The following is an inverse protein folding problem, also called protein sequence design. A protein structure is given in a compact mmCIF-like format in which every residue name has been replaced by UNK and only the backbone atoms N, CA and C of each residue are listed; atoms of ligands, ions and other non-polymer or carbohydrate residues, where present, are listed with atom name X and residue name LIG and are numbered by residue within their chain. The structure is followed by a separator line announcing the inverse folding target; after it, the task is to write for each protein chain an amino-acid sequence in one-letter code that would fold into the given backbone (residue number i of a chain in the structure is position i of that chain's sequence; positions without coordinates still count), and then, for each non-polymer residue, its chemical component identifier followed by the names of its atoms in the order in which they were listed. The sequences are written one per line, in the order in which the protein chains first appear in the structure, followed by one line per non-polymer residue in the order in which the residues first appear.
data_IF_851720715412
#
_entry.id   IF_851720715412
#
_cell.length_a   1.000
_cell.length_b   1.000
_cell.length_c   1.000
_cell.angle_alpha   90.00
_cell.angle_beta   90.00
_cell.angle_gamma   90.00
#
_symmetry.space_group_name_H-M   'P 1'
#
loop_
_entity.id
_entity.type
_entity.pdbx_description
1 polymer ?
#
# COMPACT_ATOMS: atom_id res chain seq x y z
N UNK A 1 -2.10 -7.38 -6.88
CA UNK A 1 -3.82 -7.31 -7.54
C UNK A 1 -4.59 -5.98 -7.15
N UNK A 2 -5.19 -6.07 -8.35
CA UNK A 2 -6.31 -4.58 -8.63
C UNK A 2 -7.28 -4.53 -7.92
N UNK A 3 -8.12 -3.19 -7.09
CA UNK A 3 -8.89 -3.23 -6.46
C UNK A 3 -10.49 -3.78 -6.84
N UNK A 4 -10.53 -4.05 -8.26
CA UNK A 4 -11.39 -3.99 -9.00
C UNK A 4 -11.37 -5.80 -9.61
N UNK A 5 -10.43 -6.23 -9.50
CA UNK A 5 -10.28 -7.60 -9.42
C UNK A 5 -10.71 -8.32 -7.86
N UNK A 6 -10.35 -7.83 -7.10
CA UNK A 6 -10.81 -8.32 -5.80
C UNK A 6 -12.15 -8.07 -5.17
N UNK A 7 -13.07 -6.58 -5.99
CA UNK A 7 -14.22 -6.71 -5.59
C UNK A 7 -15.40 -7.70 -6.67
N UNK A 8 -14.53 -8.43 -8.26
CA UNK A 8 -14.93 -8.85 -8.54
C UNK A 8 -15.23 -10.91 -7.79
N UNK A 9 -13.83 -11.13 -7.15
CA UNK A 9 -13.90 -12.04 -6.74
C UNK A 9 -14.40 -12.37 -5.41
N UNK A 10 -14.70 -11.31 -4.43
CA UNK A 10 -15.59 -11.02 -3.51
C UNK A 10 -17.37 -11.37 -3.75
N UNK A 11 -17.45 -10.51 -5.01
CA UNK A 11 -18.71 -10.56 -5.24
C UNK A 11 -19.12 -11.81 -5.87
N UNK A 12 -18.11 -12.73 -6.59
CA UNK A 12 -19.05 -13.96 -6.71
C UNK A 12 -18.77 -14.97 -6.12
N UNK A 13 -17.99 -14.30 -4.48
CA UNK A 13 -17.97 -15.43 -3.62
C UNK A 13 -19.53 -15.54 -2.73
N UNK A 14 -19.44 -14.20 -2.70
CA UNK A 14 -21.14 -13.82 -1.95
C UNK A 14 -22.14 -14.13 -2.93
N UNK A 15 -21.94 -14.17 -4.15
CA UNK A 15 -23.05 -14.30 -4.78
C UNK A 15 -23.64 -15.73 -5.41
N UNK A 16 -22.34 -16.05 -5.68
CA UNK A 16 -22.40 -17.62 -6.35
C UNK A 16 -22.08 -18.74 -5.19
N UNK A 17 -20.89 -18.79 -4.60
CA UNK A 17 -20.49 -19.36 -3.43
C UNK A 17 -21.08 -20.07 -2.47
N UNK A 18 -21.65 -18.64 -1.41
CA UNK A 18 -22.36 -18.75 -0.38
C UNK A 18 -23.34 -19.45 -0.44
N UNK A 19 -24.94 -19.02 -1.40
CA UNK A 19 -25.76 -20.32 -2.10
C UNK A 19 -25.47 -21.34 -1.83
N UNK A 20 -24.54 -21.67 -2.81
CA UNK A 20 -24.25 -23.34 -2.78
C UNK A 20 -24.13 -24.00 -1.56
N UNK A 21 -22.56 -22.75 -0.53
CA UNK A 21 -22.92 -23.64 0.50
C UNK A 21 -23.66 -24.33 1.37
N UNK A 22 -24.83 -23.01 1.66
CA UNK A 22 -26.05 -23.24 2.15
C UNK A 22 -26.67 -24.47 1.67
N UNK A 23 -26.83 -24.73 0.51
CA UNK A 23 -27.42 -25.97 -0.19
C UNK A 23 -27.10 -26.77 0.07
N UNK A 24 -25.86 -27.10 -0.12
CA UNK A 24 -24.90 -28.38 0.39
C UNK A 24 -24.96 -28.56 1.91
N UNK A 25 -24.93 -27.71 3.03
CA UNK A 25 -25.20 -28.12 4.18
C UNK A 25 -26.87 -28.02 4.30
N UNK A 26 -28.03 -27.71 3.78
CA UNK A 26 -29.27 -27.73 3.89
C UNK A 26 -29.37 -29.50 3.27
N UNK A 27 -28.77 -30.18 2.54
CA UNK A 27 -28.45 -31.00 1.86
C UNK A 27 -28.11 -32.21 3.29
N UNK A 28 -26.97 -31.58 3.72
CA UNK A 28 -26.58 -32.46 4.68
C UNK A 28 -27.54 -33.02 5.91
N UNK A 29 -27.92 -31.77 6.41
CA UNK A 29 -29.13 -31.83 7.26
C UNK A 29 -30.05 -32.62 6.64
N UNK A 30 -30.82 -32.58 5.94
CA UNK A 30 -31.56 -34.07 5.26
C UNK A 30 -31.33 -34.83 5.60
N UNK A 31 -30.17 -35.61 5.08
CA UNK A 31 -29.45 -36.71 4.71
C UNK A 31 -29.22 -37.30 6.21
N UNK A 32 -28.51 -36.52 7.25
CA UNK A 32 -28.90 -36.50 9.02
C UNK A 32 -30.07 -37.49 9.26
N UNK A 33 -31.05 -36.88 9.15
CA UNK A 33 -32.34 -36.72 9.26
C UNK A 33 -33.21 -37.92 8.44
N UNK A 34 -32.51 -38.76 7.59
CA UNK A 34 -32.67 -40.03 6.90
C UNK A 34 -32.74 -40.63 8.00
N UNK A 35 -34.52 -41.63 8.00
CA UNK A 35 -34.26 -42.66 9.10
C UNK A 35 -33.29 -44.24 8.07
N UNK A 36 -32.51 -44.80 9.24
CA UNK A 36 -31.81 -45.77 8.12
C UNK A 36 -32.62 -46.89 7.76
N UNK A 37 -32.65 -47.39 6.86
CA UNK A 37 -33.71 -48.65 6.39
C UNK A 37 -32.24 -49.84 6.64
N UNK A 38 -33.10 -50.44 7.25
CA UNK A 38 -32.40 -51.96 8.44
C UNK A 38 -32.26 -52.60 7.41
N UNK A 39 -33.11 -52.99 6.70
CA UNK A 39 -32.81 -54.18 5.62
C UNK A 39 -31.94 -54.58 4.62
N UNK A 40 -31.61 -52.68 4.41
CA UNK A 40 -30.63 -52.37 3.37
C UNK A 40 -28.97 -52.15 3.84
N UNK A 41 -28.92 -52.30 5.38
CA UNK A 41 -27.66 -52.10 6.02
C UNK A 41 -27.20 -50.70 5.97
N UNK A 42 -28.39 -50.07 5.84
CA UNK A 42 -27.56 -48.67 6.18
C UNK A 42 -27.45 -47.89 4.96
N UNK A 43 -27.37 -48.20 3.60
CA UNK A 43 -27.03 -47.95 2.34
C UNK A 43 -27.40 -46.63 2.15
N UNK A 44 -28.66 -46.11 2.49
CA UNK A 44 -29.08 -44.71 2.54
C UNK A 44 -28.69 -43.52 2.73
N UNK A 45 -27.75 -43.76 4.00
CA UNK A 45 -26.95 -43.12 4.79
C UNK A 45 -25.60 -43.17 3.94
N UNK A 46 -24.77 -44.39 3.83
CA UNK A 46 -23.91 -44.39 3.47
C UNK A 46 -23.36 -43.66 1.84
N UNK A 47 -24.84 -43.70 0.69
CA UNK A 47 -25.01 -42.99 0.10
C UNK A 47 -24.43 -41.96 -0.13
N UNK A 48 -25.81 -41.11 0.71
CA UNK A 48 -25.80 -39.96 1.02
C UNK A 48 -24.69 -39.38 1.42
N UNK A 49 -23.73 -39.75 2.26
CA UNK A 49 -22.34 -39.65 2.80
C UNK A 49 -21.37 -39.36 1.39
N UNK A 50 -21.02 -40.38 0.89
CA UNK A 50 -20.71 -40.11 -0.39
C UNK A 50 -21.16 -39.17 -1.40
N UNK A 51 -22.12 -38.59 -1.98
CA UNK A 51 -22.68 -37.85 -2.37
C UNK A 51 -22.41 -36.76 -1.97
N UNK A 52 -22.74 -36.31 -0.56
CA UNK A 52 -22.42 -34.96 -0.26
C UNK A 52 -20.41 -34.67 0.05
N UNK A 53 -19.91 -35.96 0.18
CA UNK A 53 -18.41 -35.96 -0.06
C UNK A 53 -18.21 -35.02 -1.19
N UNK A 54 -18.48 -36.22 -2.18
CA UNK A 54 -18.45 -36.13 -3.66
C UNK A 54 -18.45 -34.01 -3.96
N UNK A 55 -20.38 -34.41 -3.79
CA UNK A 55 -20.15 -32.67 -3.96
C UNK A 55 -19.35 -31.39 -3.37
N UNK A 56 -18.89 -31.62 -1.80
CA UNK A 56 -18.15 -30.84 -1.65
C UNK A 56 -16.73 -31.11 -2.03
N UNK A 57 -16.30 -31.79 -2.56
CA UNK A 57 -15.31 -31.78 -3.46
C UNK A 57 -15.24 -31.13 -4.60
N UNK A 58 -16.02 -31.53 -5.54
CA UNK A 58 -16.44 -30.90 -6.65
C UNK A 58 -16.67 -29.20 -6.67
N UNK A 59 -17.74 -29.37 -5.69
CA UNK A 59 -17.42 -27.57 -5.13
C UNK A 59 -16.29 -26.73 -4.83
N UNK A 60 -15.42 -27.53 -4.39
CA UNK A 60 -14.62 -26.81 -3.63
C UNK A 60 -13.47 -26.88 -5.20
N UNK A 61 -13.89 -27.49 -5.72
CA UNK A 61 -12.22 -27.68 -7.37
C UNK A 61 -13.06 -26.90 -8.19
N UNK A 62 -14.33 -26.65 -8.27
CA UNK A 62 -14.91 -25.48 -8.63
C UNK A 62 -14.64 -24.55 -8.57
N UNK A 63 -14.93 -23.98 -6.69
CA UNK A 63 -14.37 -22.88 -6.52
C UNK A 63 -13.01 -22.56 -6.71
N UNK A 64 -12.03 -23.38 -6.97
CA UNK A 64 -10.86 -22.90 -6.93
C UNK A 64 -10.68 -22.68 -8.51
N UNK A 65 -11.06 -23.33 -8.52
CA UNK A 65 -10.38 -22.88 -10.72
C UNK A 65 -11.42 -22.11 -10.88
N UNK A 66 -11.94 -21.42 -10.47
CA UNK A 66 -13.71 -20.30 -10.79
C UNK A 66 -12.37 -19.16 -10.76
N UNK A 67 -11.98 -19.10 -9.21
CA UNK A 67 -11.34 -17.95 -8.63
C UNK A 67 -10.33 -17.94 -9.35
N UNK A 68 -9.25 -19.14 -9.47
CA UNK A 68 -8.17 -19.20 -10.29
C UNK A 68 -8.09 -18.30 -11.66
N UNK A 69 -9.54 -18.59 -12.52
CA UNK A 69 -9.37 -18.11 -13.91
C UNK A 69 -9.91 -16.98 -13.60
N UNK A 70 -10.51 -16.34 -12.76
CA UNK A 70 -11.18 -15.19 -13.02
C UNK A 70 -9.64 -14.10 -12.26
N UNK A 71 -9.15 -14.42 -11.26
CA UNK A 71 -8.10 -13.58 -11.02
C UNK A 71 -7.20 -13.78 -11.52
N UNK A 72 -6.72 -15.10 -12.85
CA UNK A 72 -5.61 -14.73 -13.85
C UNK A 72 -6.17 -13.76 -14.92
N UNK A 73 -7.44 -14.00 -15.21
CA UNK A 73 -7.87 -13.03 -16.59
C UNK A 73 -7.63 -11.65 -15.89
N UNK A 74 -8.00 -11.15 -14.52
CA UNK A 74 -8.33 -9.84 -14.07
C UNK A 74 -7.03 -9.29 -14.25
N UNK A 75 -6.17 -9.98 -13.20
CA UNK A 75 -4.90 -9.71 -13.43
C UNK A 75 -4.49 -9.52 -14.68
N UNK A 76 -4.02 -10.39 -15.32
CA UNK A 76 -3.90 -9.87 -16.96
C UNK A 76 -4.36 -8.73 -17.52
N UNK A 77 -6.18 -8.57 -17.13
CA UNK A 77 -6.56 -7.54 -18.26
C UNK A 77 -6.22 -6.13 -17.54
N UNK A 78 -5.77 -6.38 -15.96
CA UNK A 78 -5.53 -4.78 -15.48
C UNK A 78 -4.11 -4.37 -15.85
N UNK A 79 -3.54 -5.21 -15.95
CA UNK A 79 -1.59 -5.15 -16.30
C UNK A 79 -1.23 -4.76 -17.68
N UNK A 80 -2.39 -5.47 -18.41
CA UNK A 80 -2.63 -4.92 -20.08
C UNK A 80 -3.01 -3.29 -20.02
N UNK A 81 -4.01 -3.13 -19.12
CA UNK A 81 -4.81 -1.31 -19.30
C UNK A 81 -4.09 -0.66 -19.01
N UNK A 82 -3.30 -0.70 -18.15
CA UNK A 82 -2.39 0.12 -17.18
C UNK A 82 -1.25 0.17 -17.78
N UNK A 83 -0.33 -0.62 -18.65
CA UNK A 83 0.53 -1.02 -19.45
C UNK A 83 0.32 -0.29 -20.70
N UNK A 84 -0.78 -0.29 -21.37
CA UNK A 84 -1.37 0.61 -22.25
C UNK A 84 -1.58 1.87 -22.22
N UNK A 85 -2.31 2.54 -20.73
CA UNK A 85 -2.45 3.90 -19.95
C UNK A 85 -0.97 4.48 -20.20
N UNK A 86 0.32 3.63 -19.26
CA UNK A 86 1.05 4.04 -19.22
C UNK A 86 1.98 4.63 -20.74
N UNK A 87 1.92 3.44 -21.65
CA UNK A 87 2.46 3.58 -22.89
C UNK A 87 2.41 4.87 -23.19
N UNK A 88 0.95 4.98 -23.51
CA UNK A 88 0.11 6.12 -24.44
C UNK A 88 0.13 7.48 -23.95
N UNK A 89 0.54 7.16 -22.19
CA UNK A 89 0.93 8.44 -21.44
C UNK A 89 1.88 9.15 -21.63
N UNK A 90 2.93 8.12 -21.90
CA UNK A 90 4.28 8.54 -22.03
C UNK A 90 4.45 9.07 -23.23
N UNK A 91 4.09 8.01 -24.18
CA UNK A 91 4.53 8.77 -25.84
C UNK A 91 3.43 10.48 -26.07
N UNK A 92 2.17 10.66 -25.16
CA UNK A 92 1.78 11.98 -25.53
C UNK A 92 2.06 12.82 -25.00
N UNK A 93 2.98 12.71 -23.35
CA UNK A 93 3.54 13.45 -22.93
C UNK A 93 5.47 13.71 -23.65
N UNK A 94 6.00 12.83 -24.04
CA UNK A 94 7.02 13.14 -24.76
C UNK A 94 6.27 14.07 -26.18
N UNK A 95 5.25 13.93 -26.80
CA UNK A 95 5.01 14.51 -28.05
C UNK A 95 4.74 15.85 -27.27
N UNK A 96 4.21 16.24 -26.03
CA UNK A 96 3.77 17.45 -25.71
C UNK A 96 5.20 18.15 -25.54
N UNK A 97 6.24 17.46 -24.81
CA UNK A 97 7.69 17.95 -24.32
C UNK A 97 8.83 18.35 -25.75
N UNK A 98 8.32 17.88 -27.25
CA UNK A 98 8.93 18.11 -27.93
C UNK A 98 8.08 19.73 -28.70
N UNK A 99 6.73 19.39 -28.77
CA UNK A 99 6.06 20.70 -28.74
C UNK A 99 6.43 21.84 -27.67
N UNK A 100 6.85 21.79 -26.68
CA UNK A 100 6.96 22.84 -25.75
C UNK A 100 8.37 23.08 -26.03
N UNK A 101 9.30 22.26 -26.25
CA UNK A 101 10.96 23.09 -26.64
C UNK A 101 10.70 23.66 -27.92
N UNK A 102 9.84 22.95 -28.93
CA UNK A 102 9.83 24.13 -30.16
C UNK A 102 9.39 25.03 -30.17
N UNK A 103 8.38 25.18 -29.05
CA UNK A 103 7.45 26.75 -28.83
C UNK A 103 8.62 27.52 -28.20
N UNK A 104 9.17 26.79 -27.20
CA UNK A 104 10.36 27.71 -26.28
C UNK A 104 11.46 28.19 -26.79
N UNK A 105 12.09 27.19 -28.29
CA UNK A 105 12.78 27.73 -28.91
C UNK A 105 12.51 29.00 -29.46
N UNK A 106 11.13 29.01 -30.31
CA UNK A 106 10.59 29.84 -31.10
C UNK A 106 10.82 31.66 -30.16
N UNK A 107 10.14 31.56 -28.94
CA UNK A 107 10.40 32.49 -28.10
C UNK A 107 11.56 32.71 -27.26
N UNK A 108 12.72 32.19 -27.68
CA UNK A 108 14.17 32.59 -27.55
C UNK A 108 13.78 31.95 -25.79
N UNK A 109 13.67 31.17 -24.98
CA UNK A 109 13.63 30.84 -23.62
C UNK A 109 14.20 29.81 -23.27
N UNK A 110 15.61 29.80 -23.38
CA UNK A 110 16.56 28.93 -23.22
C UNK A 110 16.87 28.09 -21.86
N UNK A 111 16.39 28.63 -20.52
CA UNK A 111 16.02 28.06 -19.24
C UNK A 111 15.04 26.68 -19.78
N UNK A 112 14.02 27.42 -20.44
CA UNK A 112 12.63 26.68 -20.40
C UNK A 112 13.06 25.61 -21.54
N UNK A 113 14.10 25.54 -22.35
CA UNK A 113 14.26 24.61 -23.36
C UNK A 113 14.79 23.39 -22.51
N UNK A 114 15.90 23.86 -21.58
CA UNK A 114 16.83 22.90 -20.77
C UNK A 114 15.91 22.01 -19.99
N UNK A 115 14.74 22.78 -19.44
CA UNK A 115 14.18 21.76 -18.83
C UNK A 115 13.10 20.97 -19.40
N UNK A 116 12.25 21.31 -20.76
CA UNK A 116 11.90 20.33 -21.60
C UNK A 116 12.59 18.97 -22.07
N UNK A 117 14.20 19.26 -22.03
CA UNK A 117 15.05 18.00 -22.87
C UNK A 117 15.02 17.32 -21.12
N UNK A 118 15.07 17.60 -20.37
CA UNK A 118 15.01 16.81 -19.03
C UNK A 118 13.74 15.89 -18.63
N UNK A 119 12.40 16.90 -19.06
CA UNK A 119 11.22 16.32 -18.92
C UNK A 119 11.36 15.19 -20.08
N UNK A 120 11.43 15.59 -20.80
CA UNK A 120 11.60 14.49 -22.06
C UNK A 120 12.67 13.42 -22.48
N UNK A 121 13.70 13.54 -21.67
CA UNK A 121 14.56 12.71 -20.67
C UNK A 121 13.77 11.40 -20.18
N UNK A 122 12.75 12.00 -18.60
CA UNK A 122 12.16 11.03 -18.18
C UNK A 122 11.34 10.12 -18.24
N UNK A 123 10.42 11.34 -19.28
CA UNK A 123 9.04 10.53 -20.12
C UNK A 123 10.31 9.18 -21.32
N UNK A 124 11.08 9.35 -21.23
CA UNK A 124 11.66 8.33 -22.15
C UNK A 124 12.05 7.03 -21.31
N UNK A 125 12.58 7.83 -20.25
CA UNK A 125 12.51 6.58 -19.26
C UNK A 125 11.36 5.78 -18.49
N UNK A 126 10.35 6.33 -18.51
CA UNK A 126 8.85 6.12 -17.75
C UNK A 126 8.74 5.17 -18.90
N UNK A 127 8.53 5.21 -20.67
CA UNK A 127 8.38 4.28 -21.28
C UNK A 127 9.37 3.18 -21.29
N UNK A 128 10.16 3.53 -21.18
CA UNK A 128 11.08 2.33 -21.01
C UNK A 128 11.12 0.98 -19.90
N UNK A 129 10.48 1.65 -18.96
CA UNK A 129 9.61 1.03 -17.34
C UNK A 129 8.63 0.74 -18.34
N UNK A 130 7.43 0.73 -18.68
CA UNK A 130 6.66 0.37 -19.13
C UNK A 130 6.51 -0.68 -20.18
N UNK A 131 7.73 -0.87 -21.30
CA UNK A 131 8.28 -1.69 -22.43
C UNK A 131 8.57 -2.98 -21.27
N UNK A 132 9.52 -2.86 -20.44
CA UNK A 132 9.91 -3.90 -19.49
C UNK A 132 8.71 -4.35 -18.93
N UNK A 133 7.58 -3.75 -18.63
CA UNK A 133 6.44 -4.68 -18.13
C UNK A 133 5.76 -5.31 -18.57
N UNK A 134 5.82 -4.91 -20.11
CA UNK A 134 5.35 -5.98 -20.96
C UNK A 134 6.22 -7.18 -20.90
N UNK A 135 7.96 -7.11 -20.70
CA UNK A 135 8.38 -8.65 -20.42
C UNK A 135 8.25 -9.02 -19.71
N UNK A 136 8.07 -8.48 -18.39
CA UNK A 136 7.57 -9.33 -17.58
C UNK A 136 6.62 -9.92 -17.15
N UNK A 137 5.64 -9.42 -17.65
CA UNK A 137 3.86 -10.01 -17.96
C UNK A 137 4.49 -11.21 -18.85
N UNK A 138 4.94 -11.18 -20.01
CA UNK A 138 5.00 -11.91 -20.66
C UNK A 138 5.68 -13.45 -20.18
N UNK A 139 6.78 -13.05 -19.75
CA UNK A 139 7.65 -13.97 -18.81
C UNK A 139 6.97 -14.69 -17.60
N UNK A 140 5.97 -14.16 -17.04
CA UNK A 140 5.21 -14.39 -15.95
C UNK A 140 3.78 -15.59 -16.49
N UNK A 141 3.43 -15.30 -17.83
CA UNK A 141 2.51 -16.01 -18.41
C UNK A 141 3.47 -16.94 -19.14
N UNK A 142 4.36 -17.02 -19.77
CA UNK A 142 4.90 -18.48 -20.14
C UNK A 142 5.85 -19.32 -19.27
N UNK A 143 5.63 -18.67 -17.76
CA UNK A 143 6.45 -19.83 -17.33
C UNK A 143 5.64 -20.29 -15.82
N UNK A 144 4.49 -20.05 -16.28
CA UNK A 144 3.06 -20.40 -15.27
C UNK A 144 3.00 -19.81 -13.93
N UNK A 145 3.97 -18.51 -13.89
CA UNK A 145 4.54 -17.30 -11.88
C UNK A 145 3.16 -17.50 -11.60
N UNK A 146 1.96 -17.25 -12.62
CA UNK A 146 0.44 -16.78 -12.27
C UNK A 146 0.09 -17.79 -10.95
N UNK A 147 0.00 -19.38 -11.48
CA UNK A 147 -0.69 -20.59 -10.95
C UNK A 147 0.63 -20.91 -10.28
N UNK A 148 1.72 -21.08 -9.89
CA UNK A 148 2.87 -20.90 -8.41
C UNK A 148 2.70 -20.31 -7.87
N UNK A 149 2.34 -18.92 -8.06
CA UNK A 149 1.70 -17.59 -7.22
C UNK A 149 0.88 -17.81 -6.25
N UNK A 150 -0.17 -18.00 -6.91
CA UNK A 150 -1.63 -18.15 -6.37
C UNK A 150 -1.62 -19.60 -5.82
N UNK A 151 -0.58 -20.40 -6.10
CA UNK A 151 -0.70 -21.93 -5.23
C UNK A 151 -0.40 -21.99 -3.52
N UNK A 152 1.02 -21.24 -3.84
CA UNK A 152 1.68 -20.99 -2.77
C UNK A 152 0.91 -19.88 -2.27
N UNK A 153 0.19 -18.79 -2.38
CA UNK A 153 -0.64 -17.89 -1.89
C UNK A 153 -1.76 -18.58 -0.97
N UNK A 154 -2.45 -19.42 -1.42
CA UNK A 154 -3.56 -20.24 -0.55
C UNK A 154 -2.83 -21.02 0.30
N UNK A 155 -1.48 -21.85 -0.19
CA UNK A 155 -0.96 -22.51 1.49
C UNK A 155 -0.96 -22.05 1.84
N UNK A 156 -0.01 -20.70 2.12
CA UNK A 156 0.12 -20.05 3.14
C UNK A 156 -0.86 -19.08 3.79
N UNK A 157 -1.45 -18.67 3.16
CA UNK A 157 -3.15 -18.31 3.56
C UNK A 157 -3.73 -19.00 4.56
N UNK A 158 -3.75 -20.61 4.56
CA UNK A 158 -4.52 -21.68 5.25
C UNK A 158 -3.48 -22.19 6.08
N UNK A 159 -1.89 -22.28 6.46
CA UNK A 159 -1.27 -22.85 6.89
C UNK A 159 -1.58 -21.36 8.14
N UNK A 160 -1.79 -19.91 8.04
CA UNK A 160 -1.78 -18.92 8.71
C UNK A 160 -3.24 -18.73 9.55
N UNK A 161 -4.05 -19.22 8.93
CA UNK A 161 -5.61 -19.50 9.44
C UNK A 161 -5.40 -20.47 10.42
N UNK A 162 -4.28 -21.50 10.52
CA UNK A 162 -4.44 -23.11 11.14
C UNK A 162 -3.58 -22.33 12.31
N UNK A 163 -2.47 -21.21 12.22
CA UNK A 163 -1.95 -21.00 13.39
C UNK A 163 -2.97 -19.86 13.84
N UNK A 164 -2.97 -18.90 13.39
CA UNK A 164 -4.36 -17.90 13.81
C UNK A 164 -5.59 -18.84 15.11
N UNK A 165 -6.11 -20.16 14.03
CA UNK A 165 -6.92 -20.99 15.34
C UNK A 165 -6.73 -21.28 16.60
N UNK A 166 -5.49 -21.58 16.27
CA UNK A 166 -4.52 -22.26 17.91
C UNK A 166 -4.22 -21.36 18.45
N UNK A 167 -3.45 -20.41 17.80
CA UNK A 167 -3.42 -19.33 19.17
C UNK A 167 -4.49 -18.89 19.60
N UNK A 168 -5.67 -18.42 18.74
CA UNK A 168 -6.82 -17.91 19.73
C UNK A 168 -7.58 -18.94 20.43
N UNK A 169 -7.77 -20.25 20.31
CA UNK A 169 -7.64 -20.92 21.32
C UNK A 169 -6.70 -21.22 22.63
N UNK A 170 -5.90 -21.24 21.98
CA UNK A 170 -4.56 -21.07 23.35
C UNK A 170 -5.26 -19.56 24.42
N UNK A 171 -5.26 -18.53 23.99
CA UNK A 171 -5.49 -17.23 24.68
C UNK A 171 -7.08 -17.54 25.34
N UNK A 172 -7.93 -17.91 24.26
CA UNK A 172 -9.60 -17.10 24.37
C UNK A 172 -10.75 -18.58 24.79
N UNK A 173 -9.98 -19.76 24.91
CA UNK A 173 -10.49 -21.25 24.91
C UNK A 173 -11.52 -20.91 26.18
N UNK A 174 -11.26 -20.38 27.16
CA UNK A 174 -11.89 -19.95 28.16
C UNK A 174 -13.04 -19.30 28.02
N UNK A 175 -13.35 -18.83 26.67
CA UNK A 175 -14.32 -17.53 26.71
C UNK A 175 -14.89 -17.66 25.57
N UNK A 176 -15.63 -18.84 25.27
CA UNK A 176 -16.38 -19.88 24.12
C UNK A 176 -16.72 -18.89 23.19
N UNK A 177 -18.26 -17.61 23.52
CA UNK A 177 -18.71 -16.92 22.72
C UNK A 177 -18.08 -16.06 22.37
N UNK A 178 -16.67 -15.55 22.91
CA UNK A 178 -15.71 -14.35 22.65
C UNK A 178 -14.92 -15.11 21.63
N UNK A 179 -14.42 -16.07 21.32
CA UNK A 179 -13.84 -17.01 20.43
C UNK A 179 -14.65 -17.20 19.29
N UNK A 180 -15.81 -17.54 19.31
CA UNK A 180 -17.03 -17.58 17.96
C UNK A 180 -16.89 -16.48 17.66
N UNK A 181 -17.08 -15.08 18.00
CA UNK A 181 -16.92 -13.84 17.40
C UNK A 181 -16.15 -13.72 16.81
N UNK A 182 -14.96 -13.73 17.59
CA UNK A 182 -13.69 -13.54 17.18
C UNK A 182 -13.62 -14.03 15.57
N UNK A 183 -13.63 -15.70 15.65
CA UNK A 183 -13.62 -16.64 14.57
C UNK A 183 -14.62 -16.56 13.39
N UNK A 184 -15.60 -15.79 13.56
CA UNK A 184 -16.79 -15.05 12.63
C UNK A 184 -16.50 -14.20 11.97
N UNK A 185 -16.07 -13.11 12.64
CA UNK A 185 -15.73 -11.39 12.26
C UNK A 185 -14.10 -11.41 11.18
N UNK A 186 -13.75 -12.35 11.90
CA UNK A 186 -12.41 -12.14 11.15
C UNK A 186 -12.33 -13.30 9.73
N UNK A 187 -13.39 -14.30 9.73
CA UNK A 187 -13.54 -14.77 8.53
C UNK A 187 -12.56 -16.27 8.79
N UNK A 188 -12.30 -16.75 10.23
CA UNK A 188 -11.30 -17.83 9.85
C UNK A 188 -11.47 -19.19 9.36
N UNK A 189 -13.12 -19.52 9.40
CA UNK A 189 -13.38 -20.66 8.68
C UNK A 189 -14.20 -20.73 7.40
N UNK A 190 -14.34 -19.50 6.89
CA UNK A 190 -15.07 -19.32 5.19
C UNK A 190 -15.05 -18.35 4.85
N UNK A 191 -14.88 -17.89 3.50
CA UNK A 191 -14.56 -16.34 2.60
C UNK A 191 -13.16 -15.94 2.87
N UNK A 192 -12.82 -14.63 2.71
CA UNK A 192 -12.04 -14.11 2.77
C UNK A 192 -11.43 -13.76 4.31
N UNK A 193 -10.71 -14.69 4.52
CA UNK A 193 -9.70 -14.33 6.26
C UNK A 193 -9.30 -13.14 6.37
N UNK A 194 -8.97 -12.55 7.63
CA UNK A 194 -8.16 -11.48 8.04
C UNK A 194 -9.05 -10.60 8.95
N UNK A 195 -7.96 -9.53 10.15
CA UNK A 195 -8.59 -8.73 10.99
C UNK A 195 -9.00 -7.76 9.64
N UNK A 196 -9.98 -7.34 10.20
CA UNK A 196 -10.95 -5.48 10.04
C UNK A 196 -10.32 -5.01 10.74
N UNK A 197 -9.18 -4.01 9.84
CA UNK A 197 -8.45 -2.79 10.96
C UNK A 197 -8.38 -1.20 10.11
N UNK A 198 -8.72 -0.38 11.21
CA UNK A 198 -9.66 0.76 10.62
C UNK A 198 -8.11 1.49 10.63
N UNK A 199 -7.91 2.11 9.27
CA UNK A 199 -6.64 2.82 8.55
C UNK A 199 -6.96 4.30 8.41
N UNK A 200 -6.09 5.03 8.65
CA UNK A 200 -6.31 6.78 8.47
C UNK A 200 -5.19 6.98 7.60
N UNK A 201 -5.24 7.32 6.28
CA UNK A 201 -4.02 8.08 5.59
C UNK A 201 -4.10 9.25 5.48
N UNK A 202 -2.77 10.63 6.31
CA UNK A 202 -2.88 11.58 6.23
C UNK A 202 -2.22 11.89 5.08
N UNK A 203 -2.50 12.72 3.87
CA UNK A 203 -1.07 13.55 2.94
C UNK A 203 -1.06 15.16 3.96
N UNK A 204 0.38 15.39 4.35
CA UNK A 204 0.73 16.43 4.76
C UNK A 204 0.70 17.89 3.40
N UNK A 205 0.51 18.52 3.64
CA UNK A 205 0.87 19.73 3.21
C UNK A 205 0.91 21.22 3.59
N UNK A 206 1.59 22.13 3.04
CA UNK A 206 2.29 22.90 3.38
C UNK A 206 0.79 24.06 2.28
N UNK A 207 0.73 25.78 3.02
CA UNK A 207 -0.04 26.62 2.87
C UNK A 207 1.34 27.22 2.33
N UNK A 208 1.36 27.90 1.36
CA UNK A 208 1.83 29.47 1.23
C UNK A 208 1.43 30.19 1.90
N UNK A 209 0.59 31.01 2.72
CA UNK A 209 0.36 31.80 3.08
C UNK A 209 0.48 31.37 5.15
N UNK A 210 0.74 30.46 5.08
CA UNK A 210 0.79 30.28 6.52
C UNK A 210 2.01 30.72 7.16
N UNK A 211 2.33 30.69 8.81
CA UNK A 211 3.20 31.40 9.19
C UNK A 211 2.35 32.75 10.45
N UNK A 212 3.41 33.57 11.35
CA UNK A 212 2.57 34.53 12.53
C UNK A 212 2.43 35.66 11.15
N UNK A 213 1.31 36.36 11.94
CA UNK A 213 0.53 37.48 10.96
C UNK A 213 1.57 38.56 11.11
N UNK A 214 3.14 38.58 11.62
CA UNK A 214 3.67 40.02 11.59
C UNK A 214 4.88 39.25 11.33
N UNK A 215 4.75 37.84 10.89
CA UNK A 215 6.31 37.86 9.83
C UNK A 215 6.06 37.17 8.45
N UNK A 216 6.99 37.08 7.65
CA UNK A 216 7.12 36.02 6.46
C UNK A 216 6.92 34.90 6.63
N UNK A 217 5.90 34.44 5.75
CA UNK A 217 4.94 33.19 5.69
C UNK A 217 6.61 32.09 6.17
N UNK A 218 6.25 31.48 6.80
CA UNK A 218 7.22 30.03 6.80
C UNK A 218 7.96 29.15 5.83
N UNK A 219 7.27 29.13 4.79
CA UNK A 219 7.54 28.84 3.40
C UNK A 219 8.60 29.17 3.17
N UNK A 220 7.90 30.90 2.59
CA UNK A 220 9.15 31.69 2.15
C UNK A 220 10.54 31.67 3.49
N UNK A 221 10.11 31.96 4.77
CA UNK A 221 11.53 32.00 5.82
C UNK A 221 11.97 30.65 5.56
N UNK A 222 11.56 29.75 5.55
CA UNK A 222 12.34 28.42 5.07
C UNK A 222 13.52 28.60 3.97
N UNK A 223 12.50 28.95 3.23
CA UNK A 223 13.16 28.97 1.72
C UNK A 223 15.10 30.15 1.44
N UNK A 224 14.67 31.06 2.11
CA UNK A 224 15.47 32.45 2.57
C UNK A 224 16.56 31.98 3.13
N UNK A 225 16.34 31.15 4.64
CA UNK A 225 17.09 30.49 5.11
C UNK A 225 17.91 29.63 5.00
N UNK A 226 17.62 28.95 3.60
CA UNK A 226 18.32 27.58 3.24
C UNK A 226 18.22 26.01 3.46
N UNK A 227 17.07 26.03 4.44
CA UNK A 227 16.35 24.96 5.08
C UNK A 227 15.65 23.94 4.04
N UNK A 228 15.23 24.80 2.82
CA UNK A 228 14.69 24.18 2.15
C UNK A 228 14.43 24.84 0.39
N UNK A 229 14.55 24.06 -0.58
CA UNK A 229 14.59 24.56 -1.80
C UNK A 229 12.89 24.74 -2.00
N UNK A 230 12.15 25.61 -2.22
CA UNK A 230 10.87 26.15 -2.64
C UNK A 230 10.97 25.50 -4.40
N UNK A 231 11.53 25.71 -5.23
CA UNK A 231 11.60 24.98 -6.80
C UNK A 231 11.09 23.77 -6.40
N UNK A 232 12.37 22.99 -5.59
CA UNK A 232 12.33 21.22 -5.64
C UNK A 232 11.36 20.62 -4.92
N UNK A 233 10.86 21.39 -4.14
CA UNK A 233 9.34 21.46 -2.80
C UNK A 233 8.57 20.97 -3.98
N UNK A 234 8.18 22.27 -4.51
CA UNK A 234 7.02 22.79 -5.28
C UNK A 234 7.16 21.07 -6.68
N UNK A 235 8.35 21.27 -6.94
CA UNK A 235 8.40 19.64 -7.83
C UNK A 235 8.42 20.52 -9.41
N UNK A 236 8.73 21.76 -9.56
CA UNK A 236 9.19 22.44 -10.48
C UNK A 236 10.52 22.48 -10.83
N UNK A 237 11.87 22.47 -9.54
CA UNK A 237 12.86 22.09 -10.42
C UNK A 237 13.48 20.60 -9.94
N UNK A 238 13.67 20.08 -11.12
CA UNK A 238 13.93 18.38 -11.25
C UNK A 238 15.21 18.15 -10.27
N UNK A 239 15.57 18.00 -9.60
CA UNK A 239 17.02 17.70 -8.76
C UNK A 239 17.32 16.24 -9.67
N UNK A 240 18.22 15.14 -8.96
CA UNK A 240 18.14 13.76 -9.81
C UNK A 240 16.96 13.04 -9.79
N UNK A 241 16.47 12.29 -11.18
CA UNK A 241 15.28 11.78 -11.17
C UNK A 241 15.16 10.43 -10.83
N UNK A 242 16.19 10.29 -9.83
CA UNK A 242 15.88 8.76 -8.79
C UNK A 242 15.98 9.32 -6.92
N UNK A 243 15.70 10.80 -7.11
CA UNK A 243 15.54 10.76 -5.53
C UNK A 243 14.71 12.58 -5.73
N UNK A 244 13.52 12.17 -6.99
CA UNK A 244 12.56 13.27 -7.03
C UNK A 244 11.20 13.22 -6.25
N UNK A 245 11.06 13.99 -5.87
CA UNK A 245 9.78 13.67 -4.70
C UNK A 245 8.61 13.75 -5.81
N UNK A 246 7.47 13.17 -5.48
CA UNK A 246 6.21 13.72 -6.27
C UNK A 246 5.41 14.25 -5.68
N UNK A 247 5.82 15.63 -4.94
CA UNK A 247 5.29 16.51 -4.11
C UNK A 247 4.57 16.85 -5.28
N UNK A 248 3.30 17.68 -4.77
CA UNK A 248 2.02 18.17 -6.05
C UNK A 248 1.74 18.95 -5.26
N UNK A 249 2.06 20.85 -6.06
CA UNK A 249 2.06 22.35 -6.19
C UNK A 249 0.58 22.54 -6.73
N UNK A 250 -0.10 22.98 -6.35
CA UNK A 250 -1.19 23.38 -6.64
C UNK A 250 -1.42 25.12 -6.06
N UNK A 251 -2.53 25.59 -7.16
CA UNK A 251 -2.95 26.88 -7.25
C UNK A 251 -4.07 26.84 -6.21
N UNK A 252 -4.90 27.88 -5.62
CA UNK A 252 -5.99 27.54 -5.11
C UNK A 252 -7.36 26.79 -6.08
N UNK A 253 -7.20 27.26 -7.30
CA UNK A 253 -8.12 26.98 -8.22
C UNK A 253 -7.86 25.63 -8.97
N UNK A 254 -6.73 24.72 -7.86
CA UNK A 254 -6.14 23.90 -8.70
C UNK A 254 -5.68 23.30 -9.74
N UNK A 255 -5.29 25.02 -10.60
CA UNK A 255 -3.90 24.29 -11.73
C UNK A 255 -2.71 24.03 -10.98
N UNK A 256 -1.52 23.21 -11.58
CA UNK A 256 -0.61 23.34 -11.65
C UNK A 256 0.31 24.89 -10.86
N UNK A 257 1.19 24.75 -10.07
CA UNK A 257 2.36 25.89 -10.00
C UNK A 257 3.26 25.99 -10.86
N UNK A 258 3.33 26.89 -11.28
CA UNK A 258 4.91 27.18 -12.07
C UNK A 258 5.86 27.44 -12.02
N UNK A 259 7.27 27.57 -12.67
CA UNK A 259 8.42 28.33 -11.89
C UNK A 259 7.98 30.19 -11.87
N UNK A 260 7.45 30.64 -12.39
CA UNK A 260 6.81 32.10 -12.77
C UNK A 260 6.10 32.30 -11.42
N UNK A 261 5.12 31.64 -10.75
CA UNK A 261 4.53 31.50 -9.62
C UNK A 261 5.20 31.18 -8.75
N UNK A 262 6.39 30.64 -8.79
CA UNK A 262 7.29 30.72 -7.28
C UNK A 262 7.83 31.89 -7.31
N UNK A 263 8.63 32.20 -8.40
CA UNK A 263 9.15 33.37 -8.40
C UNK A 263 8.24 35.22 -8.25
N UNK A 264 7.38 34.73 -8.54
CA UNK A 264 6.32 35.78 -8.22
C UNK A 264 5.80 35.39 -6.87
N UNK A 265 5.50 34.86 -6.16
CA UNK A 265 5.55 34.51 -4.62
C UNK A 265 6.76 34.83 -3.67
N UNK A 266 8.14 34.39 -4.28
CA UNK A 266 9.01 35.15 -3.33
C UNK A 266 9.30 36.56 -3.57
N UNK A 267 8.77 37.00 -4.98
CA UNK A 267 9.12 38.55 -5.20
C UNK A 267 8.11 39.59 -4.16
N UNK A 268 6.94 38.69 -4.02
CA UNK A 268 6.32 39.46 -3.47
C UNK A 268 6.32 39.71 -1.63
N UNK A 269 6.76 39.01 -1.16
CA UNK A 269 7.23 38.66 0.00
C UNK A 269 6.27 37.69 0.44
N UNK A 270 5.87 36.84 -0.49
CA UNK A 270 5.24 35.37 0.22
C UNK A 270 3.57 35.92 0.41
N UNK A 271 3.39 37.02 -0.33
CA UNK A 271 1.75 37.28 -0.48
C UNK A 271 1.53 37.09 -1.47
N UNK A 272 1.54 36.94 -2.68
CA UNK A 272 0.88 36.13 -3.91
C UNK A 272 1.74 35.37 -4.96
N UNK A 273 1.17 34.26 -5.64
CA UNK A 273 0.06 33.67 -5.38
C UNK A 273 -0.13 32.69 -4.33
N UNK A 274 -1.09 32.35 -3.80
CA UNK A 274 -1.67 31.66 -2.89
C UNK A 274 -1.31 29.94 -3.78
N UNK A 275 -1.10 29.57 -2.49
CA UNK A 275 -1.12 27.85 -3.20
C UNK A 275 -0.42 27.05 -2.45
N UNK A 276 -0.69 25.57 -2.39
CA UNK A 276 -0.58 24.73 -1.33
C UNK A 276 0.65 23.95 -2.01
N UNK A 277 1.53 23.05 -1.51
CA UNK A 277 2.34 21.80 -2.10
C UNK A 277 2.18 20.50 -0.67
N UNK A 278 1.50 19.93 -1.72
CA UNK A 278 1.24 18.53 -0.68
C UNK A 278 2.49 17.50 -1.02
N UNK A 279 2.91 17.00 0.04
CA UNK A 279 4.28 15.94 0.20
C UNK A 279 4.26 14.46 -1.10
N UNK A 280 3.04 14.14 -0.96
CA UNK A 280 2.74 13.25 -2.63
C UNK A 280 1.41 13.95 -3.76
N UNK A 281 1.00 12.96 -4.64
CA UNK A 281 0.03 13.64 -5.83
C UNK A 281 -0.77 12.38 -4.91
N UNK A 282 -2.19 12.76 -5.85
CA UNK A 282 -3.32 12.53 -4.94
C UNK A 282 -3.26 10.71 -5.43
N UNK A 283 -2.48 10.69 -7.07
CA UNK A 283 -2.60 9.17 -7.16
C UNK A 283 -1.53 8.16 -6.95
N UNK A 284 -0.38 9.12 -6.63
CA UNK A 284 0.71 8.16 -6.05
C UNK A 284 0.54 8.03 -4.48
N UNK A 285 -0.30 8.59 -3.83
CA UNK A 285 -1.28 8.18 -1.94
C UNK A 285 -1.97 7.05 -2.52
N UNK A 286 -3.12 7.12 -3.62
CA UNK A 286 -3.78 5.73 -4.42
C UNK A 286 -3.53 4.52 -4.27
N UNK A 287 -1.94 4.94 -5.01
CA UNK A 287 -1.28 3.51 -5.45
C UNK A 287 -0.68 2.50 -4.48
N UNK A 288 -0.18 3.62 -3.34
CA UNK A 288 0.19 3.09 -2.25
C UNK A 288 -0.59 2.69 -1.11
N UNK A 289 -1.41 3.26 -1.20
CA UNK A 289 -2.63 2.08 -0.05
C UNK A 289 -3.05 1.19 -1.06
N UNK A 290 -3.94 1.00 -2.07
CA UNK A 290 -4.49 0.02 -3.20
C UNK A 290 -2.94 -1.65 -2.81
N UNK A 291 -1.82 -0.80 -2.78
CA UNK A 291 -0.47 -1.69 -2.24
C UNK A 291 -0.77 -2.56 -0.85
N UNK A 292 -1.01 -1.46 -0.33
CA UNK A 292 -0.88 -2.36 1.57
C UNK A 292 -1.94 -2.69 1.55
N UNK A 293 -3.11 -2.36 1.20
CA UNK A 293 -4.68 -3.47 0.58
C UNK A 293 -4.12 -4.72 0.51
N UNK A 294 -3.49 -5.10 -0.95
CA UNK A 294 -3.49 -6.16 -1.09
C UNK A 294 -2.39 -6.94 -0.06
N UNK A 295 -0.79 -6.11 0.21
CA UNK A 295 0.22 -7.04 0.97
C UNK A 295 -0.71 -6.83 2.35
N UNK A 296 -0.67 -6.12 2.77
CA UNK A 296 -1.42 -6.45 3.84
C UNK A 296 -2.16 -7.90 4.09
N UNK A 297 -2.93 -8.47 3.37
CA UNK A 297 -3.50 -9.92 3.52
C UNK A 297 -3.04 -10.80 3.65
N UNK A 298 -1.39 -11.22 3.34
CA UNK A 298 -0.50 -11.77 3.60
C UNK A 298 -0.33 -11.44 5.13
N UNK A 299 -0.52 -10.86 5.54
CA UNK A 299 -0.70 -10.81 7.28
C UNK A 299 -1.86 -11.14 7.88
N UNK A 300 -2.74 -11.80 7.25
CA UNK A 300 -4.01 -12.02 7.76
C UNK A 300 -4.40 -10.60 7.83
N UNK A 301 -4.63 -9.39 7.07
CA UNK A 301 -5.43 -7.83 7.39
C UNK A 301 -5.68 -7.68 6.37
N UNK A 302 -7.01 -6.94 6.80
CA UNK A 302 -7.96 -5.99 5.67
C UNK A 302 -8.00 -4.67 6.12
N UNK A 303 -7.49 -4.44 5.63
CA UNK A 303 -7.13 -2.41 5.73
C UNK A 303 -8.53 -2.02 4.96
N UNK A 304 -8.79 -1.23 5.97
CA UNK A 304 -9.99 0.05 5.63
C UNK A 304 -9.32 1.21 5.58
N UNK A 305 -8.83 1.89 5.22
CA UNK A 305 -8.36 3.20 4.59
C UNK A 305 -9.47 4.53 4.76
N UNK A 306 -9.17 5.13 5.26
CA UNK A 306 -9.85 6.53 5.32
C UNK A 306 -8.82 7.91 4.99
N UNK A 307 -8.84 8.92 4.19
CA UNK A 307 -8.06 9.80 3.79
C UNK A 307 -8.46 11.01 4.26
N UNK A 308 -7.35 12.02 4.84
CA UNK A 308 -7.08 12.95 5.58
C UNK A 308 -6.10 13.98 4.82
N UNK A 309 -6.07 15.47 4.90
CA UNK A 309 -4.85 16.43 5.13
C UNK A 309 -4.65 16.67 6.33
N UNK A 310 -3.36 16.89 6.60
CA UNK A 310 -2.76 17.32 7.09
C UNK A 310 -1.66 18.97 7.15
N UNK A 311 -2.09 20.05 7.75
CA UNK A 311 -1.31 21.22 7.67
C UNK A 311 0.05 20.93 8.38
N UNK A 312 1.54 21.03 7.80
CA UNK A 312 2.38 21.16 8.37
C UNK A 312 3.43 22.71 8.04
N UNK A 313 3.67 23.42 9.93
CA UNK A 313 4.12 24.87 9.59
C UNK A 313 5.43 24.53 10.13
N UNK A 314 6.00 23.96 10.66
CA UNK A 314 7.66 23.86 10.80
C UNK A 314 8.71 22.68 9.99
N UNK A 315 9.82 23.29 10.36
CA UNK A 315 10.85 22.32 9.09
C UNK A 315 10.97 20.95 10.35
N UNK A 316 10.76 20.62 11.32
CA UNK A 316 10.38 19.62 12.51
C UNK A 316 9.37 18.51 12.06
N UNK A 317 8.20 19.27 11.23
CA UNK A 317 6.96 18.70 10.92
C UNK A 317 7.09 18.43 9.37
N UNK A 318 7.94 19.44 8.35
CA UNK A 318 8.16 19.03 6.87
C UNK A 318 8.93 17.51 6.98
N UNK A 319 10.28 17.89 7.58
CA UNK A 319 10.98 16.89 7.66
C UNK A 319 11.52 15.75 9.18
N UNK A 320 10.54 14.98 9.11
CA UNK A 320 10.32 14.33 10.57
C UNK A 320 11.49 13.55 10.72
N UNK A 321 12.10 14.15 11.31
CA UNK A 321 13.55 12.73 12.34
C UNK A 321 12.67 11.69 13.23
N UNK A 322 13.15 10.80 13.47
CA UNK A 322 12.80 9.84 14.44
C UNK A 322 13.01 10.74 15.46
N UNK A 323 13.53 11.07 16.71
CA UNK A 323 13.19 11.79 17.77
C UNK A 323 11.90 12.76 17.46
N UNK A 324 11.74 13.40 16.75
CA UNK A 324 10.40 14.19 16.34
C UNK A 324 8.95 13.43 16.02
N UNK A 325 9.64 12.13 15.77
CA UNK A 325 7.92 11.37 16.08
C UNK A 325 6.83 11.15 16.08
N UNK A 326 7.36 11.45 18.07
CA UNK A 326 6.71 11.34 19.05
C UNK A 326 5.29 12.89 19.20
N UNK A 327 6.09 13.81 18.87
CA UNK A 327 5.49 14.78 18.66
C UNK A 327 4.66 15.06 17.02
N UNK A 328 5.10 14.57 16.08
CA UNK A 328 4.53 14.77 15.29
C UNK A 328 2.97 13.88 15.44
N UNK A 329 3.60 12.92 15.75
CA UNK A 329 2.10 11.68 15.93
C UNK A 329 1.10 12.31 16.85
N UNK A 330 1.41 12.88 18.47
CA UNK A 330 0.41 13.76 19.03
C UNK A 330 -0.11 15.07 18.07
N UNK A 331 0.81 16.09 17.79
CA UNK A 331 0.25 17.15 17.23
C UNK A 331 -0.39 17.16 15.43
N UNK A 332 0.32 16.69 14.68
CA UNK A 332 -0.26 17.08 13.02
C UNK A 332 -1.23 15.67 13.11
N UNK A 333 -0.82 14.88 13.66
CA UNK A 333 -1.71 13.34 13.23
C UNK A 333 -2.58 13.31 14.52
N UNK A 334 -2.57 13.66 15.46
CA UNK A 334 -3.75 13.85 16.43
C UNK A 334 -3.55 12.42 16.99
N UNK A 335 -2.93 11.75 17.52
CA UNK A 335 -2.98 10.59 18.07
C UNK A 335 -2.86 11.11 19.73
N UNK A 336 -3.44 9.26 20.13
CA UNK A 336 -3.91 9.76 21.57
C UNK A 336 -2.83 9.36 22.49
N UNK A 337 -1.47 9.87 23.18
CA UNK A 337 -0.34 9.42 24.32
C UNK A 337 -0.36 8.09 24.73
N UNK A 338 -1.78 8.23 25.65
CA UNK A 338 -2.20 7.27 25.94
C UNK A 338 -3.16 5.66 25.25
N UNK A 339 -3.36 5.59 24.19
CA UNK A 339 -3.50 4.63 22.60
C UNK A 339 -4.69 4.03 22.60
N UNK A 340 -5.69 4.98 23.60
CA UNK A 340 -6.83 4.56 23.18
C UNK A 340 -7.97 4.11 21.76
N UNK A 341 -6.87 4.47 21.09
CA UNK A 341 -7.14 4.60 19.31
C UNK A 341 -6.14 3.87 18.84
N UNK A 342 -5.46 2.43 19.52
CA UNK A 342 -4.84 1.74 18.88
C UNK A 342 -5.28 0.62 17.89
N UNK A 343 -6.32 0.66 18.13
CA UNK A 343 -7.18 -0.22 16.95
C UNK A 343 -7.50 0.56 15.71
N UNK A 344 -6.70 1.74 15.67
CA UNK A 344 -6.44 2.79 14.45
C UNK A 344 -5.54 2.46 13.86
N UNK A 345 -5.11 2.24 12.82
CA UNK A 345 -3.65 2.57 12.23
C UNK A 345 -3.68 4.19 11.26
N UNK A 346 -2.78 5.02 12.07
CA UNK A 346 -2.64 6.40 11.54
C UNK A 346 -1.29 6.18 10.66
N UNK A 347 -1.19 6.76 9.37
CA UNK A 347 -0.19 7.08 8.73
C UNK A 347 0.25 8.18 8.10
N UNK A 348 0.93 8.73 8.29
CA UNK A 348 0.90 10.25 7.13
C UNK A 348 2.07 10.17 5.94
N UNK A 349 2.02 10.70 5.14
CA UNK A 349 2.99 10.54 4.09
C UNK A 349 3.65 12.46 4.82
N UNK A 350 4.97 12.60 4.86
CA UNK A 350 5.43 13.40 4.81
C UNK A 350 6.38 13.75 3.86
N UNK A 351 7.08 15.43 3.80
CA UNK A 351 7.79 15.86 2.56
C UNK A 351 9.04 14.90 2.51
N UNK A 352 9.65 14.97 1.44
CA UNK A 352 11.34 13.97 1.17
C UNK A 352 11.96 15.38 0.40
N UNK A 353 12.60 16.32 1.54
CA UNK A 353 13.12 17.11 0.77
C UNK A 353 14.69 17.32 1.82
N UNK A 354 15.67 17.61 0.14
CA UNK A 354 16.90 17.66 0.35
C UNK A 354 17.38 18.37 1.17
N UNK A 355 17.77 18.12 3.01
CA UNK A 355 18.62 18.53 3.92
C UNK A 355 20.01 18.09 4.05
N UNK A 356 20.89 18.83 3.98
CA UNK A 356 22.60 18.70 4.20
C UNK A 356 23.12 17.63 4.93
N UNK A 357 22.17 17.09 5.93
CA UNK A 357 23.10 17.03 7.34
C UNK A 357 23.40 15.17 7.49
N UNK A 358 22.89 14.26 5.96
CA UNK A 358 22.74 12.52 5.98
C UNK A 358 21.63 11.94 5.96
N UNK A 359 21.35 10.67 6.03
CA UNK A 359 20.90 9.42 5.98
C UNK A 359 19.25 9.71 5.77
N UNK A 360 18.28 9.25 4.41
CA UNK A 360 16.88 9.83 4.67
C UNK A 360 16.22 8.07 4.91
N UNK A 361 16.07 7.55 5.70
CA UNK A 361 14.69 6.84 6.01
C UNK A 361 13.83 6.83 5.30
N UNK A 362 12.76 5.87 4.65
CA UNK A 362 11.90 6.09 3.93
C UNK A 362 10.54 5.90 4.47
N UNK A 363 10.41 5.79 5.71
CA UNK A 363 9.69 6.20 7.05
C UNK A 363 10.29 5.95 7.93
N UNK A 364 9.51 6.56 9.18
CA UNK A 364 9.45 5.88 10.68
C UNK A 364 8.12 5.47 11.00
N UNK A 365 8.38 4.37 12.17
CA UNK A 365 7.54 3.84 12.52
C UNK A 365 7.28 3.69 13.88
N UNK A 366 6.68 3.55 14.67
CA UNK A 366 6.27 3.54 16.06
C UNK A 366 5.11 2.53 16.34
N UNK A 367 5.93 1.12 17.05
CA UNK A 367 5.15 0.28 17.10
C UNK A 367 4.04 0.73 18.63
N UNK A 368 3.45 -0.21 19.15
CA UNK A 368 2.22 -0.04 20.46
C UNK A 368 3.36 -0.67 21.25
N UNK A 369 3.29 -0.26 22.24
CA UNK A 369 4.17 -0.91 23.16
C UNK A 369 3.16 -0.54 24.69
N UNK A 370 2.68 -1.52 25.58
CA UNK A 370 2.11 -1.10 27.35
C UNK A 370 2.90 0.05 27.76
N UNK A 371 4.22 0.33 27.39
CA UNK A 371 4.59 1.29 27.75
C UNK A 371 4.87 2.73 27.52
N UNK A 372 4.32 2.44 26.54
CA UNK A 372 4.19 3.68 24.88
C UNK A 372 3.47 3.39 23.81
N UNK A 373 2.16 3.50 24.61
CA UNK A 373 0.89 3.32 23.58
C UNK A 373 0.71 4.10 22.48
N UNK A 374 1.30 5.15 22.46
CA UNK A 374 1.52 5.99 21.30
C UNK A 374 2.20 5.24 20.32
N UNK A 375 1.15 4.68 18.86
CA UNK A 375 1.30 4.20 17.80
C UNK A 375 1.40 5.10 16.84
N UNK A 376 2.16 4.68 15.75
CA UNK A 376 1.47 5.42 14.21
C UNK A 376 2.94 5.76 13.05
N UNK A 377 3.21 5.81 11.63
CA UNK A 377 3.89 5.27 11.46
C UNK A 377 3.83 7.09 9.94
N UNK A 378 4.88 7.28 9.88
CA UNK A 378 5.35 8.15 8.17
C UNK A 378 6.18 7.37 7.48
N UNK A 379 6.12 7.76 6.04
CA UNK A 379 6.32 7.07 4.83
C UNK A 379 7.04 8.83 3.58
N UNK A 380 7.83 8.58 3.49
CA UNK A 380 7.94 9.53 2.01
C UNK A 380 8.28 8.80 0.95
N UNK A 381 7.35 9.54 0.11
CA UNK A 381 7.39 9.42 -1.24
C UNK A 381 8.35 9.57 -1.95
N UNK A 382 9.01 8.60 -2.98
CA UNK A 382 9.86 9.01 -3.95
C UNK A 382 9.71 7.85 -5.27
N UNK A 383 10.75 8.06 -6.63
CA UNK A 383 10.36 7.25 -7.59
C UNK A 383 11.92 6.50 -7.47
N UNK A 384 12.12 5.90 -8.11
CA UNK A 384 11.00 4.62 -9.31
C UNK A 384 9.64 3.74 -8.52
N UNK A 385 8.34 4.30 -8.59
CA UNK A 385 7.03 3.78 -8.14
C UNK A 385 6.99 2.57 -7.90
N UNK A 386 7.86 1.81 -8.45
CA UNK A 386 8.15 0.13 -8.62
C UNK A 386 8.69 -0.51 -7.02
N UNK A 387 9.47 0.15 -6.69
CA UNK A 387 9.81 0.39 -5.21
C UNK A 387 9.42 0.98 -4.50
N UNK A 388 8.90 2.09 -4.77
CA UNK A 388 8.87 2.75 -3.10
C UNK A 388 7.49 2.72 -3.19
N UNK A 389 6.54 2.74 -3.99
CA UNK A 389 5.08 1.56 -3.62
C UNK A 389 4.76 1.02 -2.22
N UNK A 390 6.05 -0.07 -1.60
CA UNK A 390 6.35 -0.62 -1.11
C UNK A 390 6.23 0.15 0.78
N UNK A 391 6.89 1.12 0.30
CA UNK A 391 7.58 1.74 1.75
C UNK A 391 6.27 1.47 2.78
N UNK A 392 4.96 2.07 2.20
CA UNK A 392 3.77 2.42 3.17
C UNK A 392 3.77 1.32 3.80
N UNK A 393 3.14 -0.29 3.10
CA UNK A 393 3.22 -1.69 3.71
C UNK A 393 4.34 -2.16 4.72
N UNK A 394 5.73 -1.71 4.16
CA UNK A 394 6.32 -1.78 4.99
C UNK A 394 6.70 -1.71 6.18
N UNK A 395 6.27 0.31 6.58
CA UNK A 395 6.25 0.57 7.81
C UNK A 395 4.69 -0.10 8.65
N UNK A 396 3.67 -0.41 8.04
CA UNK A 396 3.00 -1.20 8.45
C UNK A 396 3.70 -2.70 9.18
N UNK A 397 4.13 -3.33 8.25
CA UNK A 397 5.21 -4.21 8.54
C UNK A 397 5.95 -3.96 10.71
N UNK A 398 6.47 -2.42 10.51
CA UNK A 398 6.69 -2.33 11.64
C UNK A 398 6.07 -2.30 12.43
N UNK A 399 4.79 -1.29 12.43
CA UNK A 399 3.74 -1.20 13.33
C UNK A 399 3.02 -2.50 13.95
N UNK A 400 2.89 -3.43 13.09
CA UNK A 400 2.68 -4.66 13.59
C UNK A 400 3.46 -5.56 14.34
N UNK A 401 4.95 -4.67 14.81
CA UNK A 401 6.31 -5.24 15.39
C UNK A 401 7.21 -6.22 14.26
N UNK A 402 7.07 -6.11 13.34
CA UNK A 402 7.89 -6.68 12.38
C UNK A 402 8.93 -6.08 12.26
N UNK A 403 10.07 -6.80 12.05
CA UNK A 403 11.35 -6.56 12.20
C UNK A 403 12.35 -7.04 10.51
N UNK A 404 13.43 -6.45 10.41
CA UNK A 404 14.63 -6.57 8.86
C UNK A 404 15.12 -8.41 9.24
N UNK A 405 14.90 -8.76 10.53
CA UNK A 405 15.84 -9.62 10.92
C UNK A 405 15.56 -11.24 10.19
N UNK A 406 15.87 -11.69 9.04
CA UNK A 406 15.28 -13.01 8.44
C UNK A 406 15.40 -12.73 7.38
N UNK A 407 15.12 -11.54 6.88
CA UNK A 407 14.95 -10.84 5.73
C UNK A 407 15.86 -10.23 4.38
N UNK A 408 16.17 -11.52 3.78
CA UNK A 408 17.18 -11.24 3.00
C UNK A 408 17.16 -11.43 1.34
N UNK A 409 17.17 -10.36 1.09
CA UNK A 409 16.40 -10.30 -0.34
C UNK A 409 15.03 -8.93 -0.48
N UNK A 410 15.64 -8.88 -1.86
CA UNK A 410 14.34 -7.73 -2.54
C UNK A 410 13.13 -8.19 -2.35
N UNK A 411 12.74 -9.42 -2.79
CA UNK A 411 11.36 -10.37 -2.58
C UNK A 411 10.74 -10.15 -1.44
N UNK A 412 11.68 -10.00 -0.59
CA UNK A 412 10.32 -9.44 1.10
C UNK A 412 10.32 -8.18 1.08
N UNK A 413 9.50 -8.10 1.83
CA UNK A 413 8.96 -6.29 1.82
C UNK A 413 9.61 -5.78 2.85
N UNK A 414 9.49 -6.34 3.85
CA UNK A 414 10.65 -6.18 5.17
C UNK A 414 12.15 -6.47 5.16
N UNK A 415 12.54 -6.54 3.88
CA UNK A 415 13.64 -6.21 3.73
C UNK A 415 14.76 -4.78 3.81
N UNK A 416 15.90 -4.81 4.62
CA UNK A 416 16.68 -3.48 4.64
C UNK A 416 17.82 -4.11 4.39
N UNK A 417 18.53 -3.19 3.33
CA UNK A 417 20.10 -3.33 3.13
C UNK A 417 20.57 -3.04 4.58
N UNK A 418 21.24 -4.20 4.77
CA UNK A 418 22.17 -3.32 5.57
C UNK A 418 23.64 -2.99 4.70
N UNK A 419 24.13 -1.66 4.80
CA UNK A 419 25.15 -0.73 4.68
C UNK A 419 24.95 -0.32 3.26
N UNK A 420 24.18 0.91 2.97
CA UNK A 420 24.49 2.18 1.91
C UNK A 420 24.37 1.30 0.07
N UNK A 421 24.24 0.25 -0.23
CA UNK A 421 23.97 -0.22 -1.78
C UNK A 421 22.96 -0.74 -1.96
N UNK A 422 22.15 0.39 -1.56
CA UNK A 422 20.43 -0.26 -1.90
C UNK A 422 20.48 0.54 -3.53
N UNK A 423 21.26 0.82 -4.21
CA UNK A 423 20.85 1.51 -5.78
C UNK A 423 22.00 0.74 -6.39
N UNK A 424 22.98 -0.24 -6.47
CA UNK A 424 23.87 -0.54 -7.07
C UNK A 424 22.83 -0.81 -8.75
N UNK A 425 23.31 -0.53 -9.48
CA UNK A 425 22.69 -0.54 -10.80
C UNK A 425 22.04 -2.35 -10.85
N UNK A 426 23.12 -3.32 -10.35
CA UNK A 426 22.94 -5.07 -10.45
C UNK A 426 21.76 -5.21 -9.63
N UNK A 427 21.07 -4.40 -8.63
CA UNK A 427 20.05 -4.94 -7.58
C UNK A 427 18.99 -4.77 -8.02
N UNK A 428 19.09 -3.20 -8.75
CA UNK A 428 18.09 -2.66 -9.21
C UNK A 428 17.77 -3.13 -10.56
N UNK A 429 18.55 -4.31 -11.81
CA UNK A 429 18.55 -4.99 -12.47
C UNK A 429 17.98 -6.55 -12.38
N UNK A 430 18.45 -6.96 -10.92
CA UNK A 430 17.92 -8.39 -11.01
C UNK A 430 16.76 -7.89 -9.49
N UNK A 431 16.28 -7.18 -9.25
CA UNK A 431 14.74 -6.75 -8.90
C UNK A 431 13.99 -6.66 -10.12
N UNK A 432 14.32 -5.88 -11.45
CA UNK A 432 13.69 -5.83 -12.34
C UNK A 432 13.00 -7.01 -13.10
N UNK A 433 14.25 -7.86 -13.27
CA UNK A 433 14.54 -9.05 -13.86
C UNK A 433 14.22 -10.31 -13.43
N UNK A 434 14.24 -10.27 -12.33
CA UNK A 434 14.23 -11.70 -11.40
C UNK A 434 13.21 -12.31 -10.11
N UNK A 435 13.42 -11.07 -9.70
CA UNK A 435 12.35 -10.73 -8.13
C UNK A 435 10.62 -10.73 -9.12
N UNK A 436 10.18 -11.21 -8.14
CA UNK A 436 8.59 -11.52 -7.94
C UNK A 436 8.25 -9.66 -7.57
N UNK A 437 6.90 -9.83 -7.53
CA UNK A 437 6.64 -8.36 -6.16
C UNK A 437 6.80 -8.53 -4.98
N UNK A 438 7.53 -8.16 -4.05
CA UNK A 438 8.11 -8.41 -2.82
C UNK A 438 6.92 -8.61 -2.38
N UNK A 439 6.98 -9.43 -0.97
CA UNK A 439 5.72 -10.02 -0.33
C UNK A 439 6.14 -10.37 1.13
N UNK A 440 5.35 -10.07 2.22
CA UNK A 440 5.27 -10.88 3.12
C UNK A 440 5.80 -12.58 3.54
N UNK A 441 6.33 -12.58 4.35
CA UNK A 441 6.24 -14.55 4.39
C UNK A 441 5.45 -14.97 5.57
N UNK A 442 5.18 -16.01 5.14
CA UNK A 442 4.50 -16.89 6.42
C UNK A 442 4.17 -16.28 7.60
N UNK A 443 6.43 -16.63 8.30
CA UNK A 443 6.70 -16.28 9.25
C UNK A 443 6.60 -14.84 9.61
N UNK A 444 6.25 -13.83 9.09
CA UNK A 444 5.98 -12.64 9.36
C UNK A 444 4.58 -12.48 9.17
N UNK A 445 3.30 -12.97 8.73
CA UNK A 445 1.73 -13.08 9.56
C UNK A 445 1.42 -13.49 10.14
N UNK A 446 2.33 -14.85 10.96
CA UNK A 446 2.71 -15.49 12.33
C UNK A 446 3.08 -14.49 13.04
N UNK A 447 4.01 -13.80 13.22
CA UNK A 447 4.30 -12.69 14.37
C UNK A 447 3.66 -11.51 14.20
N UNK A 448 2.79 -11.00 13.31
CA UNK A 448 2.20 -10.09 13.53
C UNK A 448 0.83 -10.58 13.89
N UNK A 449 0.60 -11.67 14.08
CA UNK A 449 -0.96 -12.11 14.86
C UNK A 449 -0.88 -12.50 16.13
N UNK A 450 0.37 -12.72 16.32
CA UNK A 450 1.11 -12.74 17.87
C UNK A 450 1.17 -11.96 18.54
N UNK A 451 1.74 -10.45 17.56
CA UNK A 451 1.40 -8.93 18.56
C UNK A 451 -0.24 -8.73 18.74
N UNK A 452 -0.61 -9.10 17.33
CA UNK A 452 -2.43 -8.99 17.60
C UNK A 452 -2.89 -9.77 18.73
N UNK A 453 -2.82 -10.63 18.71
CA UNK A 453 -3.55 -11.80 19.88
C UNK A 453 -3.02 -11.18 21.34
N UNK A 454 -1.69 -10.83 21.52
CA UNK A 454 -0.49 -10.70 22.23
C UNK A 454 -0.66 -9.34 23.54
N UNK A 455 -0.58 -8.38 22.31
CA UNK A 455 -0.72 -7.02 23.07
C UNK A 455 -1.45 -6.11 22.54
N UNK A 456 -2.31 -6.11 21.49
CA UNK A 456 -3.82 -5.43 21.13
C UNK A 456 -4.91 -6.46 20.90
N UNK A 457 -5.07 -7.29 22.26
CA UNK A 457 -5.85 -8.00 22.39
C UNK A 457 -7.79 -7.42 22.66
N UNK A 458 -7.64 -6.26 22.73
CA UNK A 458 -8.68 -5.53 22.56
C UNK A 458 -9.27 -4.59 21.08
N UNK A 459 -8.28 -5.41 20.36
CA UNK A 459 -8.87 -4.46 18.78
C UNK A 459 -9.43 -6.06 18.14
N UNK A 460 -9.26 -7.38 18.62
CA UNK A 460 -10.20 -8.13 18.58
C UNK A 460 -11.35 -8.15 18.73
N UNK A 461 -12.80 -8.19 17.84
CA UNK A 461 -14.14 -8.34 18.33
C UNK A 461 -14.53 -8.81 19.36
N UNK A 462 -15.21 -8.33 20.25
CA UNK A 462 -15.46 -8.48 22.10
C UNK A 462 -16.72 -9.60 22.09
#
# INVERSE_FOLDING_TARGET
MARVCREIVEAIEETVWEPIEEWVEKEEKKCKKKKCNWWCLCCNKWFCWIVTFLVKVITWVVKTVVNFVVRVVCEIIVVVVNIVVDVVGAVLNIIFDILTILWNIITFDWDDVLDGLKNLAAHFIDLLVGILDIIKLSMRLFFGGFIAGYIREQIEQNELRDYVRKRLKEKFGGESDRLARIEENINLNHGAFGLEFRCRSLRSFVDSLSGPNDAPPTLLSLHGDGLINLYEMSGVDVGNILDRPRSQAQLMDGSPVSRDDIDHYINSGGKVPHFRIYAESKPAQSQKLDVAIGEGRQLGLKLRWTRGLIEVQGIDQIDVQQEQLDAFLQGPMGRNPNGSDVCTLVAATVFNIRLPSGERPFGWTKGYSEKSPLSGLIHRDRRPDEFFKYVLIHEIGHYFSLKHEGHDGLDKIMYSPRENEWWSANLIFEFLWWSGEPRFTLQDGKKAWDFIIDRIPQCLPS
#
